data_IF_652246251333
#
_entry.id   IF_652246251333
#
_cell.length_a   1.000
_cell.length_b   1.000
_cell.length_c   1.000
_cell.angle_alpha   90.00
_cell.angle_beta   90.00
_cell.angle_gamma   90.00
#
_symmetry.space_group_name_H-M   'P 1'
#
loop_
_entity.id
_entity.type
_entity.pdbx_description
1 polymer ?
#
# COMPACT_ATOMS: atom_id res chain seq x y z
N UNK A 1 -4.14 21.55 63.27
CA UNK A 1 -4.23 22.29 63.28
C UNK A 1 -4.99 22.92 61.85
N UNK A 2 -6.35 22.40 60.96
CA UNK A 2 -6.84 23.00 61.06
C UNK A 2 -7.02 23.69 60.22
N UNK A 3 -7.66 24.13 59.01
CA UNK A 3 -8.87 24.57 58.26
C UNK A 3 -8.92 23.95 57.11
N UNK A 4 -10.17 23.62 57.15
CA UNK A 4 -11.83 24.35 56.87
C UNK A 4 -11.74 24.07 55.42
N UNK A 5 -12.20 23.26 54.51
CA UNK A 5 -13.61 23.21 53.42
C UNK A 5 -14.35 24.64 53.17
N UNK A 6 -14.41 25.01 52.50
CA UNK A 6 -16.12 25.74 51.55
C UNK A 6 -16.00 25.31 49.59
N UNK A 7 -16.94 24.15 49.54
CA UNK A 7 -17.74 23.89 48.62
C UNK A 7 -18.91 24.28 48.64
N UNK A 8 -19.18 25.10 48.11
CA UNK A 8 -20.50 25.94 47.48
C UNK A 8 -21.01 24.99 47.11
N UNK A 9 -22.01 23.94 47.29
CA UNK A 9 -23.04 23.58 46.98
C UNK A 9 -23.83 24.10 45.19
N UNK A 10 -23.22 23.52 44.49
CA UNK A 10 -24.51 24.07 43.15
C UNK A 10 -25.58 23.17 42.84
N UNK A 11 -26.60 23.65 42.80
CA UNK A 11 -27.69 23.06 43.13
C UNK A 11 -28.13 22.19 42.25
N UNK A 12 -28.59 20.61 42.15
CA UNK A 12 -29.00 19.91 40.78
C UNK A 12 -29.65 20.55 39.87
N UNK A 13 -30.87 21.29 40.49
CA UNK A 13 -31.72 21.63 39.70
C UNK A 13 -31.21 23.12 38.79
N UNK A 14 -30.40 23.84 38.95
CA UNK A 14 -29.36 24.56 38.10
C UNK A 14 -28.64 24.21 36.76
N UNK A 15 -27.89 23.04 37.39
CA UNK A 15 -27.09 22.18 36.53
C UNK A 15 -28.06 21.30 35.60
N UNK A 16 -29.15 21.00 35.44
CA UNK A 16 -30.08 20.29 34.34
C UNK A 16 -30.37 21.02 33.59
N UNK A 17 -30.74 22.27 34.05
CA UNK A 17 -31.52 23.55 33.45
C UNK A 17 -29.88 24.58 32.07
N UNK A 18 -29.44 23.86 32.84
CA UNK A 18 -28.25 24.44 31.71
C UNK A 18 -27.84 23.54 30.74
N UNK A 19 -27.90 22.29 31.10
CA UNK A 19 -27.09 21.12 30.53
C UNK A 19 -28.24 20.82 29.37
N UNK A 20 -29.66 21.52 29.51
CA UNK A 20 -31.19 21.38 28.85
C UNK A 20 -30.79 22.52 27.89
N UNK A 21 -30.33 23.68 28.38
CA UNK A 21 -29.91 24.69 26.97
C UNK A 21 -28.97 24.55 26.36
N UNK A 22 -27.94 24.40 26.86
CA UNK A 22 -26.94 23.79 25.73
C UNK A 22 -26.93 22.81 24.85
N UNK A 23 -28.54 21.78 25.20
CA UNK A 23 -28.28 20.85 24.05
C UNK A 23 -29.78 21.32 23.25
N UNK A 24 -30.32 22.25 23.15
CA UNK A 24 -31.41 22.51 23.05
C UNK A 24 -30.96 23.39 21.77
N UNK A 25 -29.83 24.98 22.58
CA UNK A 25 -29.07 25.60 21.25
C UNK A 25 -28.14 24.31 20.25
N UNK A 26 -27.40 22.94 20.75
CA UNK A 26 -26.57 22.47 19.90
C UNK A 26 -27.66 22.00 18.71
N UNK A 27 -28.44 21.34 19.44
CA UNK A 27 -29.54 20.53 18.27
C UNK A 27 -30.02 22.13 17.58
N UNK A 28 -30.32 23.34 17.83
CA UNK A 28 -31.00 24.11 16.67
C UNK A 28 -30.00 24.63 15.74
N UNK A 29 -28.36 25.13 16.31
CA UNK A 29 -27.21 25.28 15.41
C UNK A 29 -27.18 23.64 14.12
N UNK A 30 -27.20 22.27 14.83
CA UNK A 30 -27.14 21.57 14.05
C UNK A 30 -28.06 21.48 13.03
N UNK A 31 -29.40 21.95 13.19
CA UNK A 31 -30.90 21.73 12.31
C UNK A 31 -30.54 22.85 11.24
N UNK A 32 -30.21 23.96 11.83
CA UNK A 32 -30.04 25.57 10.88
C UNK A 32 -28.84 25.31 9.82
N UNK A 33 -27.36 24.88 10.95
CA UNK A 33 -26.29 24.64 9.49
C UNK A 33 -26.74 24.00 8.43
N UNK A 34 -27.69 22.47 9.00
CA UNK A 34 -27.68 21.93 8.04
C UNK A 34 -28.19 21.72 6.73
N UNK A 35 -29.87 22.93 7.10
CA UNK A 35 -30.64 23.30 6.73
C UNK A 35 -30.21 24.14 5.29
N UNK A 36 -29.49 25.11 5.50
CA UNK A 36 -29.05 26.48 4.91
C UNK A 36 -27.73 25.74 4.24
N UNK A 37 -26.57 25.16 4.91
CA UNK A 37 -25.56 24.42 4.06
C UNK A 37 -26.02 23.21 2.68
N UNK A 38 -27.45 22.61 3.01
CA UNK A 38 -27.73 21.63 2.04
C UNK A 38 -28.73 22.62 0.87
N UNK A 39 -29.74 23.45 0.89
CA UNK A 39 -29.80 24.24 0.58
C UNK A 39 -29.52 24.93 -0.60
N UNK A 40 -28.23 25.85 -0.25
CA UNK A 40 -27.07 26.32 -0.73
C UNK A 40 -26.24 25.57 -2.00
N UNK A 41 -25.74 24.48 -1.34
CA UNK A 41 -25.11 23.14 -2.08
C UNK A 41 -25.77 22.86 -3.29
N UNK A 42 -27.61 22.39 -3.13
CA UNK A 42 -28.65 22.04 -3.76
C UNK A 42 -28.72 23.20 -5.22
N UNK A 43 -28.61 24.21 -4.76
CA UNK A 43 -29.08 25.19 -6.11
C UNK A 43 -27.61 25.56 -6.40
N UNK A 44 -26.43 25.90 -5.90
CA UNK A 44 -25.39 26.11 -6.94
C UNK A 44 -25.03 25.23 -7.62
N UNK A 45 -25.21 23.76 -7.20
CA UNK A 45 -25.04 22.41 -7.92
C UNK A 45 -25.88 22.34 -9.43
N UNK A 46 -27.33 23.04 -9.28
CA UNK A 46 -28.26 23.15 -10.44
C UNK A 46 -27.45 24.21 -11.17
N UNK A 47 -27.28 25.53 -10.95
CA UNK A 47 -26.83 26.59 -11.73
C UNK A 47 -25.51 25.80 -12.60
N UNK A 48 -24.73 25.41 -11.78
CA UNK A 48 -23.49 24.78 -12.30
C UNK A 48 -23.81 23.42 -13.54
N UNK A 49 -24.86 22.33 -13.12
CA UNK A 49 -25.43 21.82 -14.28
C UNK A 49 -25.87 22.43 -15.28
N UNK A 50 -26.81 23.43 -15.53
CA UNK A 50 -27.21 24.56 -16.66
C UNK A 50 -26.30 25.48 -16.87
N UNK A 51 -25.05 25.47 -16.53
CA UNK A 51 -24.23 25.97 -17.28
C UNK A 51 -23.31 25.03 -17.85
N UNK A 52 -23.15 23.73 -17.60
CA UNK A 52 -22.38 22.70 -18.24
C UNK A 52 -23.27 22.39 -19.52
N UNK A 53 -24.72 22.18 -19.59
CA UNK A 53 -25.58 21.67 -20.31
C UNK A 53 -25.29 22.95 -21.48
N UNK A 54 -25.19 24.38 -21.50
CA UNK A 54 -25.65 25.40 -22.13
C UNK A 54 -24.05 25.30 -23.08
N UNK A 55 -22.91 25.23 -22.06
CA UNK A 55 -21.79 24.67 -23.19
C UNK A 55 -21.42 23.92 -23.85
N UNK A 56 -21.91 22.72 -23.75
CA UNK A 56 -21.66 21.44 -23.88
C UNK A 56 -22.92 21.41 -24.99
N UNK A 57 -24.24 21.53 -24.75
CA UNK A 57 -25.26 21.59 -26.15
C UNK A 57 -25.87 19.72 -25.55
N UNK A 58 -25.48 19.49 -24.52
CA UNK A 58 -26.18 18.30 -23.82
C UNK A 58 -27.47 18.73 -22.50
N UNK A 59 -28.39 17.97 -22.85
CA UNK A 59 -29.38 17.89 -21.83
C UNK A 59 -28.74 18.31 -20.28
N UNK A 60 -29.30 18.81 -19.58
CA UNK A 60 -29.56 19.07 -17.88
C UNK A 60 -29.77 17.20 -17.15
N UNK A 61 -30.27 16.78 -17.84
CA UNK A 61 -30.42 15.36 -17.05
C UNK A 61 -29.17 14.15 -17.71
N UNK A 62 -28.85 14.87 -19.02
CA UNK A 62 -27.23 14.10 -19.52
C UNK A 62 -26.03 14.34 -19.07
N UNK A 63 -26.11 15.84 -18.46
CA UNK A 63 -24.78 16.05 -17.46
C UNK A 63 -25.07 15.63 -16.26
N UNK A 64 -26.20 15.60 -15.70
CA UNK A 64 -26.50 14.97 -14.15
C UNK A 64 -25.98 13.32 -14.54
N UNK A 65 -26.35 12.57 -15.40
CA UNK A 65 -25.98 11.28 -15.41
C UNK A 65 -24.65 10.99 -15.65
N UNK A 66 -23.90 12.03 -16.32
CA UNK A 66 -22.33 11.51 -16.88
C UNK A 66 -22.15 11.72 -15.23
N UNK A 67 -21.90 13.37 -14.78
CA UNK A 67 -21.39 13.82 -13.59
C UNK A 67 -22.17 12.55 -12.15
N UNK A 68 -22.61 11.38 -12.33
CA UNK A 68 -23.36 10.81 -11.65
C UNK A 68 -22.88 9.43 -11.81
N UNK A 69 -22.00 9.45 -13.07
CA UNK A 69 -21.78 7.91 -13.00
C UNK A 69 -22.36 6.82 -13.69
N UNK A 70 -23.53 7.39 -14.41
CA UNK A 70 -24.28 6.69 -14.75
C UNK A 70 -24.18 5.86 -16.12
N UNK A 71 -24.33 5.03 -16.50
CA UNK A 71 -23.39 4.29 -17.68
C UNK A 71 -24.50 4.18 -19.31
N UNK A 72 -25.27 5.26 -19.40
CA UNK A 72 -25.87 5.19 -20.87
C UNK A 72 -25.77 6.77 -21.37
N UNK A 73 -24.95 7.10 -21.31
CA UNK A 73 -24.08 8.21 -22.33
C UNK A 73 -22.88 7.98 -23.37
N UNK A 74 -22.87 8.59 -24.59
CA UNK A 74 -22.02 8.50 -25.22
C UNK A 74 -20.27 8.88 -24.94
N UNK A 75 -19.64 8.10 -25.07
CA UNK A 75 -18.29 8.48 -24.90
C UNK A 75 -17.91 9.98 -25.16
N UNK A 76 -18.44 10.22 -26.17
CA UNK A 76 -18.35 11.87 -27.03
C UNK A 76 -18.82 12.93 -25.83
N UNK A 77 -20.40 12.47 -25.39
CA UNK A 77 -21.06 13.45 -24.63
C UNK A 77 -20.68 12.98 -23.00
N UNK A 78 -20.06 12.23 -22.54
CA UNK A 78 -19.00 11.59 -21.94
C UNK A 78 -17.95 12.83 -21.43
N UNK A 79 -17.17 12.88 -22.30
CA UNK A 79 -15.75 13.63 -22.32
C UNK A 79 -15.62 14.93 -22.11
N UNK A 80 -17.06 15.30 -23.40
CA UNK A 80 -17.29 16.72 -23.27
C UNK A 80 -18.05 17.06 -21.84
N UNK A 81 -18.54 16.71 -21.66
CA UNK A 81 -19.39 17.27 -19.59
C UNK A 81 -18.34 17.04 -19.22
N UNK A 82 -17.23 16.31 -18.93
CA UNK A 82 -16.15 15.86 -17.74
C UNK A 82 -15.16 16.94 -18.16
N UNK A 83 -15.16 17.49 -19.24
CA UNK A 83 -14.10 18.21 -19.93
C UNK A 83 -14.30 19.77 -19.41
N UNK A 84 -15.89 19.79 -19.68
CA UNK A 84 -16.17 21.26 -19.12
C UNK A 84 -16.20 21.16 -17.67
N UNK A 85 -16.88 20.66 -17.24
CA UNK A 85 -17.06 20.55 -15.41
C UNK A 85 -15.77 20.88 -14.75
N UNK A 86 -14.36 20.18 -15.36
CA UNK A 86 -12.88 20.24 -15.25
C UNK A 86 -12.89 21.73 -15.50
N UNK A 87 -12.95 22.28 -16.52
CA UNK A 87 -12.70 23.45 -16.80
C UNK A 87 -13.15 24.67 -15.99
N UNK A 88 -14.74 24.66 -15.46
CA UNK A 88 -15.78 25.45 -14.32
C UNK A 88 -14.71 24.64 -13.21
N UNK A 89 -14.17 23.79 -12.86
CA UNK A 89 -13.37 23.97 -11.61
C UNK A 89 -14.44 23.08 -10.87
N UNK A 90 -15.71 22.33 -11.17
CA UNK A 90 -17.14 22.07 -10.38
C UNK A 90 -17.02 20.49 -10.65
N UNK A 91 -15.68 19.62 -11.16
CA UNK A 91 -16.03 18.35 -11.32
C UNK A 91 -15.77 17.80 -10.05
N UNK A 92 -15.00 18.19 -8.77
CA UNK A 92 -15.07 17.15 -7.68
C UNK A 92 -16.27 17.08 -6.98
N UNK A 93 -16.54 18.68 -6.91
CA UNK A 93 -17.87 19.03 -5.94
C UNK A 93 -19.16 18.16 -6.90
N UNK A 94 -18.93 18.41 -7.93
CA UNK A 94 -20.40 17.69 -8.41
C UNK A 94 -20.44 16.22 -8.94
N UNK A 95 -18.84 15.50 -8.69
CA UNK A 95 -19.25 13.99 -9.25
C UNK A 95 -19.47 13.11 -7.76
N UNK A 96 -20.06 13.96 -6.78
CA UNK A 96 -20.85 13.26 -5.59
C UNK A 96 -20.34 11.98 -4.85
N UNK A 97 -18.74 11.83 -4.93
CA UNK A 97 -17.93 11.09 -4.59
C UNK A 97 -17.77 9.30 -5.37
N UNK A 98 -18.60 9.76 -6.52
CA UNK A 98 -18.49 8.45 -7.17
C UNK A 98 -17.05 8.68 -8.33
N UNK A 99 -16.89 7.42 -8.58
CA UNK A 99 -15.25 7.54 -9.77
C UNK A 99 -16.09 7.63 -11.21
N UNK A 100 -15.30 8.55 -11.71
CA UNK A 100 -15.58 9.03 -13.16
C UNK A 100 -15.36 8.18 -14.20
N UNK A 101 -15.06 7.10 -13.58
CA UNK A 101 -13.91 5.71 -14.33
C UNK A 101 -14.92 4.46 -14.72
N UNK A 102 -15.20 4.11 -16.06
CA UNK A 102 -16.31 3.26 -16.48
C UNK A 102 -15.47 2.07 -16.19
N UNK A 103 -14.67 1.21 -16.49
CA UNK A 103 -13.83 0.46 -16.51
C UNK A 103 -11.43 0.67 -16.63
N UNK A 104 -11.27 -0.52 -16.07
CA UNK A 104 -9.85 -0.24 -15.39
C UNK A 104 -9.21 -1.43 -15.95
N UNK A 105 -7.98 -1.36 -16.72
CA UNK A 105 -7.22 -2.53 -16.97
C UNK A 105 -6.01 -2.35 -16.19
N UNK A 106 -5.88 -3.57 -15.53
CA UNK A 106 -4.91 -3.68 -14.80
C UNK A 106 -4.36 -4.60 -14.99
N UNK A 107 -2.63 -4.59 -15.43
CA UNK A 107 -1.80 -5.24 -15.70
C UNK A 107 -0.62 -5.57 -14.32
N UNK A 108 -0.53 -7.01 -14.57
CA UNK A 108 0.39 -7.72 -13.53
C UNK A 108 1.39 -8.59 -14.19
N UNK A 109 2.47 -9.54 -13.27
CA UNK A 109 2.99 -10.38 -13.67
C UNK A 109 2.36 -11.44 -14.03
N UNK A 110 2.35 -12.26 -15.10
CA UNK A 110 1.99 -13.33 -15.36
C UNK A 110 1.27 -14.04 -14.32
N UNK A 111 2.80 -14.64 -13.71
CA UNK A 111 2.96 -15.85 -12.49
C UNK A 111 1.54 -15.11 -11.32
N UNK A 112 1.22 -13.91 -11.30
CA UNK A 112 -0.04 -14.12 -10.54
C UNK A 112 -1.35 -14.39 -10.32
N UNK A 113 -1.32 -15.09 -11.87
CA UNK A 113 -2.44 -15.55 -11.93
C UNK A 113 -2.33 -16.98 -11.95
N UNK A 114 -1.25 -17.51 -12.03
CA UNK A 114 -1.02 -19.11 -12.33
C UNK A 114 -0.52 -20.01 -11.28
N UNK A 115 -1.78 -20.49 -10.19
CA UNK A 115 -1.60 -21.02 -9.79
C UNK A 115 -1.63 -20.86 -8.08
N UNK A 116 -0.73 -20.70 -7.45
CA UNK A 116 -0.93 -20.35 -5.54
C UNK A 116 0.05 -18.93 -5.80
N UNK A 117 -0.46 -18.15 -6.17
CA UNK A 117 -0.61 -16.62 -6.69
C UNK A 117 -0.25 -16.30 -5.25
N UNK A 118 1.10 -15.27 -5.50
CA UNK A 118 1.71 -14.23 -4.46
C UNK A 118 0.73 -13.48 -3.62
N UNK A 119 0.34 -13.71 -2.43
CA UNK A 119 -0.50 -12.84 -1.62
C UNK A 119 -0.64 -11.24 -1.63
N UNK A 120 0.51 -11.07 -2.39
CA UNK A 120 1.21 -9.52 -2.33
C UNK A 120 -0.07 -9.00 -3.35
N UNK A 121 0.24 -9.65 -4.39
CA UNK A 121 -0.51 -9.40 -5.88
C UNK A 121 -2.19 -9.40 -5.80
N UNK A 122 -2.42 -10.90 -4.53
CA UNK A 122 -4.37 -10.99 -4.01
C UNK A 122 -4.48 -10.02 -3.67
N UNK A 123 -3.78 -9.58 -2.44
CA UNK A 123 -4.24 -8.23 -1.67
C UNK A 123 -4.31 -7.21 -1.99
N UNK A 124 -3.51 -6.86 -3.29
CA UNK A 124 -3.64 -5.35 -4.05
C UNK A 124 -4.78 -5.55 -4.68
N UNK A 125 -5.31 -6.76 -5.71
CA UNK A 125 -6.25 -6.72 -6.47
C UNK A 125 -7.53 -6.99 -5.75
N UNK A 126 -7.69 -7.46 -4.70
CA UNK A 126 -8.67 -7.21 -3.63
C UNK A 126 -8.93 -5.69 -3.56
N UNK A 127 -7.91 -4.56 -2.84
CA UNK A 127 -8.03 -3.56 -2.67
C UNK A 127 -8.97 -2.57 -3.83
N UNK A 128 -8.43 -3.04 -4.95
CA UNK A 128 -8.48 -2.36 -6.23
C UNK A 128 -10.06 -2.87 -6.78
N UNK A 129 -10.73 -3.88 -6.51
CA UNK A 129 -12.53 -4.22 -6.19
C UNK A 129 -12.82 -4.00 -5.70
N UNK A 130 -12.29 -3.61 -4.31
CA UNK A 130 -13.70 -3.24 -3.06
C UNK A 130 -13.25 -1.83 -3.20
N UNK A 131 -12.47 -0.89 -3.80
CA UNK A 131 -12.84 0.65 -4.00
C UNK A 131 -13.44 0.61 -5.45
N UNK A 132 -13.40 -0.02 -6.42
CA UNK A 132 -14.32 0.29 -7.49
C UNK A 132 -15.50 -0.22 -7.68
N UNK A 133 -16.16 -0.87 -6.44
CA UNK A 133 -17.24 -2.38 -6.71
C UNK A 133 -18.18 -1.00 -5.76
N UNK A 134 -18.32 0.27 -5.25
CA UNK A 134 -19.61 0.81 -4.76
C UNK A 134 -19.84 1.65 -6.47
N UNK A 135 -18.80 1.84 -7.24
CA UNK A 135 -18.75 2.63 -8.32
C UNK A 135 -19.31 1.64 -9.88
N UNK A 136 -19.25 0.47 -10.00
CA UNK A 136 -19.71 0.14 -11.26
C UNK A 136 -18.66 0.00 -11.98
N UNK A 137 -17.69 -0.02 -11.67
CA UNK A 137 -16.09 -0.20 -12.13
C UNK A 137 -15.84 -1.31 -12.87
N UNK A 138 -15.51 -1.59 -14.49
CA UNK A 138 -15.31 -2.99 -14.59
C UNK A 138 -14.02 -2.97 -14.86
N UNK A 139 -13.75 -4.36 -14.08
CA UNK A 139 -11.81 -3.98 -14.15
C UNK A 139 -11.86 -5.33 -14.44
N UNK A 140 -10.61 -5.44 -15.39
CA UNK A 140 -9.98 -6.29 -16.42
C UNK A 140 -8.70 -6.27 -16.25
N UNK A 141 -8.06 -7.48 -15.57
CA UNK A 141 -6.87 -8.28 -15.13
C UNK A 141 -6.10 -8.81 -16.61
N UNK A 142 -5.19 -8.36 -17.18
CA UNK A 142 -4.17 -9.39 -17.78
C UNK A 142 -2.68 -9.49 -17.12
N UNK A 143 -2.07 -10.58 -17.70
CA UNK A 143 -0.94 -10.85 -17.01
C UNK A 143 0.07 -10.26 -18.06
N UNK A 144 1.40 -10.03 -17.84
CA UNK A 144 2.41 -9.19 -18.73
C UNK A 144 3.78 -10.20 -18.01
N UNK A 145 4.52 -10.39 -19.46
CA UNK A 145 5.78 -10.55 -18.48
C UNK A 145 6.83 -9.91 -17.94
N UNK A 146 7.35 -10.31 -17.22
CA UNK A 146 7.63 -9.16 -16.10
C UNK A 146 9.32 -8.56 -16.60
N UNK A 147 10.06 -9.21 -17.82
CA UNK A 147 11.12 -8.88 -17.78
C UNK A 147 11.09 -7.99 -19.84
N UNK A 148 10.02 -8.64 -20.39
CA UNK A 148 9.90 -8.72 -21.77
C UNK A 148 8.82 -8.22 -22.10
N UNK A 149 8.02 -7.52 -20.94
CA UNK A 149 6.26 -7.43 -21.69
C UNK A 149 5.97 -7.47 -23.01
N UNK A 150 4.92 -8.19 -23.04
CA UNK A 150 4.24 -8.21 -24.91
C UNK A 150 3.42 -6.92 -24.77
N UNK A 151 4.25 -5.83 -25.64
CA UNK A 151 3.88 -4.57 -25.99
C UNK A 151 2.23 -4.11 -26.61
N UNK A 152 2.73 -5.46 -27.34
CA UNK A 152 1.17 -5.46 -28.86
C UNK A 152 -0.24 -5.87 -27.63
N UNK A 153 0.25 -6.97 -26.51
CA UNK A 153 -1.04 -7.52 -25.45
C UNK A 153 -1.15 -6.19 -24.67
N UNK A 154 -0.24 -4.94 -24.32
CA UNK A 154 -0.37 -4.13 -23.64
C UNK A 154 -1.35 -3.29 -24.29
N UNK A 155 -0.71 -2.49 -25.31
CA UNK A 155 -1.63 -1.82 -26.45
C UNK A 155 -3.08 -2.27 -26.71
N UNK A 156 -3.13 -3.50 -26.82
CA UNK A 156 -4.58 -4.29 -27.22
C UNK A 156 -5.63 -3.92 -26.09
N UNK A 157 -5.27 -4.16 -24.79
CA UNK A 157 -6.10 -4.25 -23.68
C UNK A 157 -5.77 -2.76 -23.26
N UNK A 158 -4.83 -2.29 -23.13
CA UNK A 158 -4.67 -1.07 -22.48
C UNK A 158 -5.95 0.37 -23.34
N UNK A 159 -5.85 0.13 -24.95
CA UNK A 159 -6.33 1.08 -25.84
C UNK A 159 -8.12 0.57 -25.69
N UNK A 160 -8.56 -0.27 -25.48
CA UNK A 160 -9.66 -0.91 -25.66
C UNK A 160 -10.75 0.31 -25.40
N UNK A 161 -11.90 0.53 -26.01
CA UNK A 161 -13.00 1.37 -25.77
C UNK A 161 -13.03 1.92 -24.53
N UNK A 162 -13.99 0.48 -23.65
CA UNK A 162 -14.15 0.38 -22.45
C UNK A 162 -13.29 0.48 -21.56
N UNK A 163 -11.88 0.72 -21.46
CA UNK A 163 -10.90 0.79 -20.50
C UNK A 163 -10.75 2.62 -20.48
N UNK A 164 -10.76 3.11 -19.24
CA UNK A 164 -10.55 4.68 -19.32
C UNK A 164 -9.45 4.82 -18.06
N UNK A 165 -8.89 3.98 -17.38
CA UNK A 165 -7.69 4.57 -16.85
C UNK A 165 -7.09 3.03 -16.55
N UNK A 166 -5.87 2.96 -16.33
CA UNK A 166 -4.97 1.65 -16.52
C UNK A 166 -4.23 1.97 -14.80
N UNK A 167 -3.64 0.56 -14.44
CA UNK A 167 -3.08 0.32 -13.07
C UNK A 167 -2.10 -0.97 -13.76
N UNK A 168 -1.07 -0.65 -13.22
CA UNK A 168 0.37 -1.54 -13.86
C UNK A 168 1.06 -1.61 -12.19
N UNK A 169 1.00 -3.01 -11.97
CA UNK A 169 1.53 -3.42 -10.32
C UNK A 169 2.36 -4.26 -10.76
N UNK A 170 3.60 -3.99 -9.86
CA UNK A 170 4.98 -4.84 -9.66
C UNK A 170 5.70 -5.15 -11.10
N UNK A 171 5.90 -4.30 -11.96
CA UNK A 171 6.73 -3.91 -12.94
C UNK A 171 7.48 -3.13 -13.33
N UNK A 172 8.72 -3.51 -13.60
CA UNK A 172 9.80 -1.76 -14.42
C UNK A 172 10.10 -2.00 -15.33
N UNK A 173 9.37 -2.28 -16.41
CA UNK A 173 9.52 -1.76 -17.48
C UNK A 173 8.89 -0.53 -18.03
N UNK A 174 9.82 0.34 -18.55
CA UNK A 174 10.31 1.39 -18.85
C UNK A 174 9.37 1.92 -20.07
N UNK A 175 9.47 0.93 -20.94
CA UNK A 175 8.67 0.50 -22.47
C UNK A 175 7.78 1.07 -22.35
N UNK A 176 6.80 -0.14 -21.40
CA UNK A 176 5.15 -0.08 -20.54
C UNK A 176 5.14 1.19 -20.24
N UNK A 177 5.79 1.62 -19.55
CA UNK A 177 5.49 3.00 -19.01
C UNK A 177 5.23 4.49 -19.70
N UNK A 178 6.31 4.23 -20.80
CA UNK A 178 6.35 5.26 -21.41
C UNK A 178 5.78 5.30 -22.64
N UNK A 179 4.55 4.30 -23.01
CA UNK A 179 3.42 3.88 -24.05
C UNK A 179 2.24 3.92 -22.84
N UNK A 180 1.79 3.80 -22.02
CA UNK A 180 1.26 4.10 -21.04
C UNK A 180 0.77 5.73 -20.65
N UNK A 181 1.77 6.33 -20.48
CA UNK A 181 1.63 7.69 -20.44
C UNK A 181 1.42 8.70 -21.98
N UNK A 182 1.51 7.66 -23.33
CA UNK A 182 1.25 8.09 -24.29
C UNK A 182 -0.50 8.22 -24.46
N UNK A 183 -1.21 7.02 -23.89
CA UNK A 183 -2.65 6.89 -24.27
C UNK A 183 -3.73 7.81 -24.03
N UNK A 184 -3.23 9.18 -22.96
CA UNK A 184 -4.14 9.77 -22.79
C UNK A 184 -5.18 9.64 -21.66
N UNK A 185 -4.96 8.32 -20.68
CA UNK A 185 -5.91 7.62 -19.61
C UNK A 185 -4.68 7.92 -18.15
N UNK A 186 -5.56 8.27 -17.20
CA UNK A 186 -4.91 8.07 -16.18
C UNK A 186 -4.32 6.48 -16.20
N UNK A 187 -2.84 6.78 -15.42
CA UNK A 187 -2.27 5.14 -15.31
C UNK A 187 -1.57 5.78 -13.81
N UNK A 188 -1.47 4.71 -13.12
CA UNK A 188 -0.74 4.44 -11.95
C UNK A 188 -0.06 3.23 -11.91
N UNK A 189 1.13 3.47 -11.04
CA UNK A 189 2.20 2.02 -10.86
C UNK A 189 1.41 1.69 -9.23
N UNK A 190 1.77 0.39 -9.30
CA UNK A 190 2.11 0.02 -7.39
C UNK A 190 3.35 -0.79 -7.98
N UNK A 191 4.00 -0.34 -6.73
CA UNK A 191 4.88 -1.61 -6.33
C UNK A 191 5.91 -1.20 -7.48
N UNK A 192 6.27 -0.16 -8.03
CA UNK A 192 6.68 0.00 -9.52
C UNK A 192 7.64 1.27 -8.99
N UNK A 193 9.07 2.00 -10.01
CA UNK A 193 9.16 2.80 -9.80
C UNK A 193 9.57 3.23 -11.30
N UNK A 194 8.88 4.32 -11.77
CA UNK A 194 9.37 5.19 -12.85
C UNK A 194 10.06 5.86 -12.90
N UNK A 195 11.52 6.03 -13.46
CA UNK A 195 12.79 6.60 -13.33
C UNK A 195 12.33 8.00 -14.03
N UNK A 196 11.42 8.12 -15.19
CA UNK A 196 11.17 8.90 -15.85
C UNK A 196 10.67 10.16 -15.23
N UNK A 197 9.60 9.63 -13.69
CA UNK A 197 8.67 10.22 -12.96
C UNK A 197 7.50 11.03 -13.55
N UNK A 198 6.73 10.36 -14.84
CA UNK A 198 5.97 10.67 -15.45
C UNK A 198 4.33 10.43 -15.24
N UNK A 199 4.26 9.44 -14.54
CA UNK A 199 3.17 8.48 -13.97
C UNK A 199 3.29 8.71 -12.45
N UNK A 200 1.76 8.47 -12.11
CA UNK A 200 1.62 8.67 -10.83
C UNK A 200 1.92 7.40 -10.00
N UNK A 201 2.17 6.86 -8.78
CA UNK A 201 2.37 6.10 -8.45
C UNK A 201 2.32 5.75 -6.81
N UNK A 202 1.66 4.26 -6.14
CA UNK A 202 1.37 3.99 -5.18
C UNK A 202 2.83 2.62 -4.67
N UNK A 203 3.39 3.43 -3.38
CA UNK A 203 4.12 1.99 -3.06
C UNK A 203 3.73 1.68 -1.55
N UNK A 204 4.86 0.54 -1.59
CA UNK A 204 4.88 0.36 0.43
C UNK A 204 6.61 1.35 0.33
N UNK A 205 6.28 2.09 1.60
CA UNK A 205 7.95 2.91 1.59
C UNK A 205 8.88 1.69 2.20
N UNK A 206 9.40 1.08 0.79
CA UNK A 206 10.47 -0.23 0.93
C UNK A 206 11.68 0.28 1.79
N UNK A 207 12.09 1.55 1.77
CA UNK A 207 13.27 2.20 2.84
C UNK A 207 12.58 2.44 4.00
N UNK A 208 11.72 2.92 4.18
CA UNK A 208 11.51 2.71 5.74
C UNK A 208 11.09 1.55 6.24
N UNK A 209 10.80 0.52 5.59
CA UNK A 209 10.24 -1.03 6.13
C UNK A 209 11.56 -1.55 6.06
N UNK A 210 12.47 -1.77 5.24
CA UNK A 210 13.97 -2.01 5.49
C UNK A 210 14.82 -1.64 7.02
N UNK A 211 14.32 0.11 7.22
CA UNK A 211 14.98 0.32 8.34
C UNK A 211 14.70 -0.30 9.69
N UNK A 212 13.22 -0.05 9.63
CA UNK A 212 11.94 -0.34 10.67
C UNK A 212 11.90 -1.93 11.16
N UNK A 213 12.87 -2.61 9.86
CA UNK A 213 12.99 -4.42 10.36
C UNK A 213 14.21 -4.35 11.42
N UNK A 214 15.15 -3.88 10.58
CA UNK A 214 16.53 -3.24 11.16
C UNK A 214 16.44 -3.26 12.75
N UNK A 215 15.79 -1.91 12.51
CA UNK A 215 15.91 -0.81 13.76
C UNK A 215 15.00 -1.64 14.90
N UNK A 216 14.17 -2.73 14.79
CA UNK A 216 13.79 -3.28 15.80
C UNK A 216 14.76 -4.18 16.38
N UNK A 217 15.47 -5.06 15.40
CA UNK A 217 16.74 -5.96 15.77
C UNK A 217 17.48 -5.57 16.13
N UNK A 218 18.09 -3.50 16.25
CA UNK A 218 18.90 -3.28 17.04
C UNK A 218 18.74 -2.79 17.96
N UNK A 219 17.42 -2.55 17.89
CA UNK A 219 16.95 -1.97 19.93
C UNK A 219 16.63 -3.00 20.79
N UNK A 220 16.55 -4.07 19.88
CA UNK A 220 16.37 -5.93 21.15
C UNK A 220 17.84 -6.51 21.28
N UNK A 221 18.77 -5.40 20.69
CA UNK A 221 20.43 -5.92 21.37
C UNK A 221 21.53 -6.58 19.83
N UNK A 222 20.73 -7.29 19.14
CA UNK A 222 21.07 -8.03 18.00
C UNK A 222 22.51 -7.08 17.41
N UNK A 223 23.36 -7.42 16.78
CA UNK A 223 24.13 -6.89 15.92
C UNK A 223 24.83 -7.93 14.51
N UNK A 224 24.54 -9.05 14.67
CA UNK A 224 24.43 -9.55 13.52
C UNK A 224 23.96 -10.44 13.05
N UNK A 225 22.99 -10.08 11.87
CA UNK A 225 21.75 -10.00 11.16
C UNK A 225 22.29 -10.75 9.52
N UNK A 226 22.32 -12.01 9.42
CA UNK A 226 22.06 -12.08 8.10
C UNK A 226 20.80 -12.01 7.16
N UNK A 227 20.70 -11.03 6.02
CA UNK A 227 19.89 -10.66 5.41
C UNK A 227 19.78 -11.75 4.15
N UNK A 228 18.29 -11.84 4.03
CA UNK A 228 18.40 -12.73 2.45
C UNK A 228 17.49 -11.89 1.75
N UNK A 229 18.02 -11.66 0.48
CA UNK A 229 17.05 -11.08 -0.69
C UNK A 229 17.32 -11.39 -2.06
N UNK A 230 16.51 -10.75 -3.04
CA UNK A 230 16.41 -11.17 -4.19
C UNK A 230 16.62 -9.49 -4.47
N UNK A 231 17.45 -9.18 -5.34
CA UNK A 231 17.80 -7.94 -6.16
C UNK A 231 17.40 -7.70 -7.46
N UNK A 232 15.95 -8.37 -7.90
CA UNK A 232 15.77 -7.79 -9.17
C UNK A 232 14.99 -6.82 -9.67
N UNK A 233 14.73 -5.70 -8.73
CA UNK A 233 13.56 -4.73 -8.74
C UNK A 233 14.40 -3.76 -8.04
N UNK A 234 13.95 -2.40 -8.83
CA UNK A 234 14.37 -1.37 -8.21
C UNK A 234 13.50 -1.18 -6.39
N UNK A 235 12.36 -1.63 -6.18
CA UNK A 235 11.76 -1.35 -5.06
C UNK A 235 12.90 -2.32 -3.49
N UNK A 236 13.55 -3.12 -4.34
CA UNK A 236 14.14 -3.90 -3.69
C UNK A 236 15.56 -3.32 -3.26
N UNK A 237 16.22 -2.68 -3.73
CA UNK A 237 17.10 -1.68 -3.41
C UNK A 237 17.32 -0.80 -2.55
N UNK A 238 15.60 -0.34 -2.70
CA UNK A 238 15.40 0.87 -1.81
C UNK A 238 15.09 0.65 -0.35
N UNK A 239 14.81 -1.18 -0.47
CA UNK A 239 14.73 -1.75 0.90
C UNK A 239 16.11 -2.05 1.77
N UNK A 240 16.82 -2.34 0.83
CA UNK A 240 18.45 -3.45 0.93
C UNK A 240 18.82 -1.28 1.25
N UNK A 241 18.76 -0.83 0.96
CA UNK A 241 19.31 0.86 1.43
C UNK A 241 18.84 1.33 2.76
N UNK A 242 17.64 0.90 2.77
CA UNK A 242 17.03 1.40 4.64
C UNK A 242 17.47 0.57 5.40
N UNK A 243 17.75 -0.69 5.02
CA UNK A 243 18.38 -1.39 5.72
C UNK A 243 19.93 -1.24 6.24
N UNK A 244 20.50 -1.01 5.12
CA UNK A 244 22.24 -0.18 5.63
C UNK A 244 22.03 1.12 5.87
N UNK A 245 20.68 2.06 6.03
CA UNK A 245 20.84 3.04 6.79
C UNK A 245 20.63 2.76 8.36
N UNK A 246 19.82 1.77 8.73
CA UNK A 246 19.42 1.61 9.76
C UNK A 246 21.34 1.03 10.48
N UNK A 247 22.14 0.00 10.13
CA UNK A 247 23.66 -0.24 10.23
C UNK A 247 23.99 1.25 10.55
N UNK A 248 23.88 2.08 9.39
CA UNK A 248 24.87 3.51 9.87
C UNK A 248 23.93 4.46 11.00
N UNK A 249 22.60 4.50 11.46
CA UNK A 249 22.29 4.87 12.16
C UNK A 249 22.49 4.46 13.87
N UNK A 250 22.85 2.86 14.01
CA UNK A 250 22.84 2.15 15.29
C UNK A 250 24.64 2.42 15.04
N UNK A 251 25.02 3.04 14.01
CA UNK A 251 27.41 2.75 14.43
C UNK A 251 27.68 1.68 14.36
N UNK A 252 26.96 0.44 13.54
CA UNK A 252 27.25 -1.26 13.03
C UNK A 252 27.84 -1.05 11.84
N UNK A 253 29.04 -1.73 11.87
CA UNK A 253 29.41 -1.55 10.18
C UNK A 253 28.46 -2.96 9.63
N UNK A 254 28.20 -2.82 8.14
CA UNK A 254 27.59 -3.51 7.44
C UNK A 254 28.52 -4.03 6.77
N UNK A 255 28.79 -5.59 6.63
CA UNK A 255 29.36 -5.82 5.64
C UNK A 255 28.57 -6.73 4.47
N UNK A 256 28.49 -6.58 3.44
CA UNK A 256 27.92 -7.59 2.39
C UNK A 256 28.23 -8.94 2.56
N UNK A 257 29.41 -9.41 2.70
CA UNK A 257 29.98 -10.59 2.60
C UNK A 257 29.62 -11.86 3.69
N UNK A 258 29.03 -11.04 5.04
CA UNK A 258 28.70 -11.26 6.66
C UNK A 258 27.11 -11.04 6.74
N UNK A 259 26.75 -10.04 5.80
CA UNK A 259 25.59 -9.99 6.15
C UNK A 259 24.17 -9.76 5.26
N UNK A 260 24.67 -10.10 3.88
CA UNK A 260 23.83 -10.13 2.66
C UNK A 260 24.36 -11.23 2.33
N UNK A 261 22.72 -12.14 2.07
CA UNK A 261 22.80 -13.16 0.85
C UNK A 261 22.10 -12.86 0.07
N UNK A 262 22.41 -13.15 -1.20
CA UNK A 262 21.08 -12.75 -2.41
C UNK A 262 20.88 -13.72 -3.48
N UNK A 263 19.74 -14.11 -3.16
CA UNK A 263 19.18 -15.31 -4.24
C UNK A 263 18.33 -14.76 -5.44
N UNK A 264 18.39 -15.53 -6.63
CA UNK A 264 18.08 -15.13 -7.35
C UNK A 264 16.48 -14.87 -7.83
N UNK A 265 15.46 -15.75 -6.90
CA UNK A 265 14.14 -15.14 -6.91
C UNK A 265 13.86 -14.95 -5.21
N UNK A 266 12.96 -15.37 -4.87
CA UNK A 266 12.06 -15.34 -3.78
C UNK A 266 11.06 -16.74 -2.90
N UNK A 267 11.97 -17.65 -3.75
CA UNK A 267 11.30 -18.83 -3.48
C UNK A 267 11.93 -19.46 -2.13
N UNK A 268 10.58 -20.44 -1.88
CA UNK A 268 11.21 -21.02 -0.24
C UNK A 268 12.60 -22.27 -0.70
N UNK A 269 12.20 -22.98 -1.75
CA UNK A 269 13.30 -23.66 -2.05
C UNK A 269 15.01 -22.70 -2.55
N UNK A 270 14.76 -21.98 -2.76
CA UNK A 270 16.32 -20.91 -2.62
C UNK A 270 16.67 -20.72 -1.73
N UNK A 271 16.04 -20.10 -0.57
CA UNK A 271 16.10 -19.38 0.39
C UNK A 271 16.25 -20.61 1.25
N UNK A 272 15.84 -22.14 1.24
CA UNK A 272 16.39 -23.19 1.71
C UNK A 272 18.15 -23.54 1.63
N UNK A 273 17.93 -23.55 -0.08
CA UNK A 273 19.58 -23.94 -0.43
C UNK A 273 20.75 -22.90 -0.08
N UNK A 274 20.19 -21.47 -0.57
CA UNK A 274 21.08 -21.03 -0.25
C UNK A 274 21.48 -20.62 1.01
N UNK A 275 20.32 -20.46 2.09
CA UNK A 275 20.63 -20.44 4.10
C UNK A 275 21.67 -22.14 4.17
N UNK A 276 21.15 -22.82 3.83
CA UNK A 276 22.08 -24.50 4.02
C UNK A 276 23.42 -24.53 3.36
N UNK A 277 23.82 -24.01 2.48
CA UNK A 277 25.05 -23.57 1.56
C UNK A 277 25.85 -22.53 2.72
N UNK A 278 24.81 -21.41 2.97
CA UNK A 278 25.73 -20.76 3.72
C UNK A 278 25.91 -21.10 5.46
N UNK A 279 25.01 -21.59 6.32
CA UNK A 279 25.20 -22.48 7.47
C UNK A 279 26.88 -23.41 7.35
N UNK A 280 26.97 -24.10 6.41
CA UNK A 280 27.58 -25.57 6.26
C UNK A 280 28.99 -24.92 5.93
N UNK A 281 28.96 -23.76 5.35
CA UNK A 281 30.27 -23.26 4.77
C UNK A 281 31.09 -22.19 5.78
N UNK A 282 30.30 -22.14 7.07
CA UNK A 282 30.99 -21.22 8.00
C UNK A 282 30.40 -21.63 9.22
N UNK A 283 31.98 -21.72 9.93
CA UNK A 283 32.00 -21.87 11.55
C UNK A 283 30.99 -21.28 12.72
N UNK A 284 30.28 -22.54 13.41
CA UNK A 284 29.16 -22.17 14.34
C UNK A 284 29.09 -20.55 14.81
N UNK A 285 30.70 -20.20 15.04
CA UNK A 285 30.91 -18.90 15.94
C UNK A 285 30.60 -17.98 14.79
N UNK A 286 30.59 -17.80 13.25
CA UNK A 286 30.31 -16.76 12.28
C UNK A 286 29.48 -16.79 12.17
N UNK A 287 28.26 -17.32 12.81
CA UNK A 287 26.78 -17.51 12.52
C UNK A 287 26.05 -16.47 13.16
N UNK A 288 25.12 -16.02 11.98
CA UNK A 288 24.30 -14.71 12.36
C UNK A 288 23.19 -15.46 13.80
N UNK A 289 22.96 -13.88 14.52
CA UNK A 289 22.01 -14.07 15.97
C UNK A 289 20.23 -14.02 15.10
N UNK A 290 20.69 -13.90 14.07
CA UNK A 290 19.36 -13.13 13.19
C UNK A 290 19.05 -13.36 11.85
N UNK A 291 18.14 -13.99 11.33
CA UNK A 291 18.01 -14.39 9.69
C UNK A 291 16.40 -13.67 9.56
N UNK A 292 16.95 -12.40 8.05
CA UNK A 292 15.98 -11.78 7.56
C UNK A 292 15.78 -11.66 6.45
N UNK A 293 14.62 -12.96 6.27
CA UNK A 293 14.30 -13.17 4.59
C UNK A 293 13.28 -11.90 4.60
N UNK A 294 13.79 -11.13 2.74
CA UNK A 294 13.26 -9.90 2.60
C UNK A 294 11.86 -9.85 2.18
N UNK A 295 11.34 -11.40 2.14
CA UNK A 295 9.88 -11.89 1.62
C UNK A 295 9.33 -13.10 2.45
N UNK A 296 7.93 -12.79 2.99
CA UNK A 296 7.21 -13.87 3.46
C UNK A 296 7.23 -15.19 2.82
N UNK A 297 7.51 -14.90 1.20
CA UNK A 297 7.17 -16.14 0.54
C UNK A 297 8.83 -17.50 1.04
N UNK A 298 10.64 -16.34 1.45
CA UNK A 298 11.02 -17.23 1.82
C UNK A 298 11.34 -18.01 2.96
N UNK A 299 10.30 -17.68 3.97
CA UNK A 299 10.60 -18.04 5.27
C UNK A 299 10.38 -19.46 5.49
N UNK A 300 9.47 -20.34 4.72
CA UNK A 300 9.62 -21.41 4.76
C UNK A 300 11.00 -22.09 4.52
N UNK A 301 11.54 -21.92 3.39
CA UNK A 301 12.91 -22.71 3.25
C UNK A 301 13.73 -22.25 4.14
N UNK A 302 13.54 -20.75 4.85
CA UNK A 302 14.73 -20.55 6.14
C UNK A 302 14.33 -21.11 7.39
N UNK A 303 12.77 -22.05 7.79
CA UNK A 303 12.74 -22.64 8.72
C UNK A 303 13.23 -24.08 8.34
N UNK A 304 12.95 -24.19 7.35
CA UNK A 304 13.45 -25.95 6.92
C UNK A 304 15.10 -25.38 6.99
N UNK A 305 15.82 -25.07 6.37
CA UNK A 305 17.16 -24.76 6.46
C UNK A 305 17.72 -24.86 8.34
N UNK A 306 16.97 -24.15 8.93
CA UNK A 306 17.30 -23.40 10.44
C UNK A 306 17.40 -25.45 11.28
N UNK A 307 16.08 -25.89 10.55
CA UNK A 307 15.61 -27.11 11.39
C UNK A 307 16.49 -28.31 11.03
N UNK A 308 17.28 -28.15 9.72
CA UNK A 308 17.86 -29.40 9.69
C UNK A 308 19.19 -28.93 10.32
N UNK A 309 19.74 -27.94 10.57
CA UNK A 309 20.86 -27.63 11.62
C UNK A 309 20.21 -27.59 13.04
N UNK A 310 19.10 -28.06 13.36
CA UNK A 310 18.69 -28.52 14.73
C UNK A 310 18.63 -26.57 15.60
N UNK A 311 18.92 -25.89 14.93
CA UNK A 311 18.41 -24.41 15.03
C UNK A 311 16.87 -24.04 15.70
N UNK A 312 16.55 -23.71 16.89
CA UNK A 312 15.16 -23.41 17.40
C UNK A 312 14.54 -22.21 17.41
N UNK A 313 13.72 -21.56 16.74
CA UNK A 313 13.61 -20.26 16.71
C UNK A 313 12.58 -19.96 18.23
N UNK A 314 12.71 -18.90 18.18
CA UNK A 314 13.96 -17.83 18.67
C UNK A 314 15.29 -18.59 19.64
N UNK A 315 14.97 -19.65 20.06
CA UNK A 315 15.88 -19.89 21.59
C UNK A 315 17.35 -19.99 20.52
N UNK A 316 17.64 -20.49 19.14
CA UNK A 316 18.60 -20.56 18.94
C UNK A 316 19.13 -19.26 18.14
N UNK A 317 18.33 -18.59 17.50
CA UNK A 317 18.34 -17.87 15.99
C UNK A 317 17.10 -17.17 15.89
N UNK A 318 17.03 -16.06 16.14
CA UNK A 318 15.91 -14.93 15.92
C UNK A 318 15.57 -15.20 13.93
N UNK A 319 14.28 -14.89 14.16
CA UNK A 319 13.94 -14.65 12.16
C UNK A 319 12.73 -13.43 12.71
N UNK A 320 12.70 -12.39 11.41
CA UNK A 320 12.33 -11.34 10.81
C UNK A 320 11.78 -11.75 10.08
N UNK A 321 10.57 -11.18 9.14
CA UNK A 321 10.54 -10.94 7.68
C UNK A 321 10.21 -9.45 7.39
N UNK A 322 9.61 -9.54 5.83
CA UNK A 322 8.83 -8.19 5.34
C UNK A 322 7.71 -8.83 4.59
N UNK A 323 6.77 -7.78 4.08
CA UNK A 323 5.69 -8.26 3.27
C UNK A 323 4.78 -8.86 4.40
N UNK A 324 4.87 -9.08 4.99
CA UNK A 324 3.94 -10.09 6.17
C UNK A 324 2.46 -9.36 5.91
N UNK A 325 1.67 -9.97 5.28
CA UNK A 325 0.31 -10.25 4.96
C UNK A 325 -0.54 -11.04 6.46
N UNK A 326 -1.05 -10.37 7.54
CA UNK A 326 -1.97 -10.85 8.74
C UNK A 326 -2.46 -12.04 8.19
N UNK A 327 -3.25 -12.23 7.18
CA UNK A 327 -3.53 -13.95 6.68
C UNK A 327 -2.44 -14.50 6.21
N UNK A 328 -1.71 -14.63 6.22
CA UNK A 328 -0.25 -15.56 6.19
C UNK A 328 0.17 -15.71 7.77
N UNK A 329 -0.38 -15.33 8.58
CA UNK A 329 0.38 -15.39 9.48
C UNK A 329 -0.49 -17.07 10.43
N UNK A 330 -1.68 -17.46 9.54
CA UNK A 330 -2.43 -18.49 10.03
C UNK A 330 -2.21 -19.72 8.93
N UNK A 331 -1.25 -19.55 7.89
CA UNK A 331 -0.44 -20.70 7.08
C UNK A 331 0.97 -21.08 7.87
N UNK A 332 1.47 -20.44 8.75
CA UNK A 332 2.79 -20.96 9.07
C UNK A 332 2.29 -21.38 10.33
N UNK A 333 2.97 -22.72 11.06
CA UNK A 333 2.73 -23.47 12.00
C UNK A 333 2.86 -22.33 13.32
N UNK A 334 3.68 -21.67 13.25
CA UNK A 334 4.28 -20.50 14.29
C UNK A 334 4.40 -19.13 13.73
N UNK A 335 3.38 -18.31 14.04
CA UNK A 335 4.03 -16.69 13.28
C UNK A 335 4.81 -15.98 13.63
N UNK A 336 5.86 -15.14 12.68
CA UNK A 336 6.82 -15.11 12.04
C UNK A 336 7.02 -13.27 13.04
N UNK A 337 7.60 -12.59 13.37
CA UNK A 337 7.78 -11.67 13.37
C UNK A 337 8.34 -10.56 12.29
N UNK A 338 7.23 -9.19 12.17
CA UNK A 338 7.46 -9.06 10.40
C UNK A 338 7.19 -7.51 10.28
N UNK A 339 7.41 -6.71 9.55
CA UNK A 339 6.90 -5.80 9.17
C UNK A 339 5.94 -5.85 7.96
N UNK A 340 5.07 -4.94 8.56
CA UNK A 340 3.68 -5.53 7.59
C UNK A 340 3.86 -4.49 6.16
N UNK A 341 3.41 -5.03 5.29
CA UNK A 341 2.93 -4.23 3.89
C UNK A 341 1.19 -4.23 3.78
N UNK A 342 0.77 -2.76 3.89
CA UNK A 342 -0.67 -2.65 3.47
C UNK A 342 -0.99 -2.94 2.26
N UNK A 343 -0.83 -4.30 1.34
CA UNK A 343 -1.32 -4.44 0.24
C UNK A 343 -2.70 -4.42 0.03
N UNK A 344 -3.24 -4.20 0.61
CA UNK A 344 -4.88 -4.06 0.84
C UNK A 344 -5.13 -2.05 0.10
N UNK A 345 -4.62 -1.32 0.79
CA UNK A 345 -4.72 -0.01 0.97
C UNK A 345 -4.03 0.29 -0.33
N UNK A 346 -2.78 -0.54 -1.10
CA UNK A 346 -2.06 -0.16 -2.00
C UNK A 346 -3.30 -0.35 -3.39
N UNK A 347 -3.82 -0.74 -3.45
CA UNK A 347 -4.40 -1.34 -3.89
C UNK A 347 -5.73 0.34 -4.36
N UNK A 348 -6.51 0.24 -3.11
CA UNK A 348 -7.29 1.39 -2.64
C UNK A 348 -7.31 2.51 -3.08
N UNK A 349 -5.33 3.03 -2.53
CA UNK A 349 -4.97 4.77 -3.28
C UNK A 349 -4.42 4.45 -4.52
N UNK A 350 -4.64 3.62 -5.14
CA UNK A 350 -4.21 3.70 -6.97
C UNK A 350 -5.71 3.96 -7.27
N UNK A 351 -6.75 3.16 -6.82
CA UNK A 351 -7.95 3.89 -7.66
C UNK A 351 -8.20 5.28 -6.97
N UNK A 352 -7.73 5.77 -6.06
CA UNK A 352 -8.12 6.84 -5.63
C UNK A 352 -7.23 7.94 -6.03
N UNK A 353 -6.42 7.75 -6.42
CA UNK A 353 -5.17 8.27 -6.98
C UNK A 353 -5.76 8.46 -8.82
N UNK A 354 -5.69 7.42 -8.99
CA UNK A 354 -6.71 7.25 -10.72
C UNK A 354 -7.94 8.57 -10.89
N UNK A 355 -8.87 8.66 -10.00
CA UNK A 355 -9.88 9.61 -9.69
C UNK A 355 -9.10 11.31 -9.70
N UNK A 356 -8.09 11.04 -8.82
CA UNK A 356 -7.00 12.29 -8.68
C UNK A 356 -6.88 12.38 -9.85
N UNK A 357 -6.19 12.38 -10.86
CA UNK A 357 -5.43 12.35 -11.65
C UNK A 357 -6.78 12.67 -13.04
N UNK A 358 -7.55 12.15 -12.89
CA UNK A 358 -8.70 12.41 -13.69
C UNK A 358 -9.36 13.84 -13.73
N UNK A 359 -9.29 13.88 -12.12
CA UNK A 359 -9.93 15.66 -11.64
C UNK A 359 -8.67 16.82 -11.81
N UNK A 360 -7.91 16.20 -12.02
CA UNK A 360 -6.73 17.27 -11.76
C UNK A 360 -5.63 16.80 -12.74
N UNK A 361 -5.88 16.45 -14.32
CA UNK A 361 -4.82 15.90 -14.79
C UNK A 361 -3.57 16.79 -15.02
N UNK A 362 -3.40 18.44 -15.22
CA UNK A 362 -2.64 18.88 -15.01
C UNK A 362 -1.26 18.76 -13.27
N UNK A 363 -2.08 18.47 -12.52
CA UNK A 363 -1.53 18.23 -11.29
C UNK A 363 -0.28 17.59 -11.48
N UNK A 364 1.15 18.14 -10.71
CA UNK A 364 2.32 17.22 -10.00
C UNK A 364 1.77 15.60 -9.91
N UNK A 365 2.93 14.99 -11.01
CA UNK A 365 3.07 13.67 -10.18
C UNK A 365 3.19 13.37 -8.80
N UNK A 366 2.33 12.21 -8.37
CA UNK A 366 2.44 11.97 -7.21
C UNK A 366 3.04 10.86 -7.21
N UNK A 367 3.99 10.04 -5.77
CA UNK A 367 4.72 9.40 -5.24
C UNK A 367 3.76 9.13 -3.95
N UNK A 368 2.95 8.23 -3.80
CA UNK A 368 2.49 8.04 -2.65
C UNK A 368 3.26 6.92 -1.69
N UNK A 369 4.07 6.77 -0.95
CA UNK A 369 4.81 5.67 0.22
C UNK A 369 4.01 5.22 1.15
N UNK A 370 3.32 4.54 1.65
CA UNK A 370 2.80 3.55 2.36
C UNK A 370 3.71 3.08 3.41
N UNK A 371 3.35 2.98 4.69
CA UNK A 371 4.28 2.75 5.79
C UNK A 371 3.79 1.57 6.24
N UNK A 372 4.73 0.63 6.83
CA UNK A 372 4.74 -0.94 6.89
C UNK A 372 5.03 -0.21 8.91
N UNK A 373 4.75 -1.41 9.62
CA UNK A 373 4.17 -1.87 11.24
C UNK A 373 5.00 -2.46 11.23
N UNK A 374 5.80 -3.28 12.50
CA UNK A 374 6.35 -4.03 13.40
C UNK A 374 4.86 -4.90 13.72
N UNK A 375 4.90 -6.18 13.76
CA UNK A 375 3.99 -6.74 14.05
C UNK A 375 4.93 -8.00 14.78
N UNK A 376 4.99 -8.21 16.56
CA UNK A 376 5.98 -8.83 16.74
C UNK A 376 5.22 -10.03 17.41
N UNK A 377 5.38 -11.87 16.94
CA UNK A 377 5.06 -12.66 17.30
C UNK A 377 5.80 -13.74 18.19
N UNK A 378 7.22 -13.17 18.70
CA UNK A 378 7.99 -13.64 19.91
C UNK A 378 8.90 -14.44 18.90
N UNK A 379 9.27 -14.35 17.46
CA UNK A 379 10.43 -15.04 17.20
C UNK A 379 11.57 -14.09 16.80
N UNK A 380 11.39 -13.00 17.68
CA UNK A 380 13.01 -11.93 18.04
C UNK A 380 13.43 -12.93 19.75
N UNK A 381 14.43 -12.88 19.70
CA UNK A 381 14.55 -13.03 21.09
C UNK A 381 15.30 -11.39 21.26
N UNK A 382 15.14 -11.49 22.36
CA UNK A 382 16.38 -10.48 23.45
C UNK A 382 17.69 -11.09 23.31
N UNK A 383 19.05 -10.31 22.57
CA UNK A 383 20.14 -10.75 22.29
C UNK A 383 21.00 -10.79 23.68
N UNK A 384 20.38 -10.09 24.91
CA UNK A 384 20.95 -10.56 26.28
C UNK A 384 20.63 -12.20 26.89
N UNK A 385 19.52 -12.57 26.16
CA UNK A 385 19.40 -13.65 26.77
C UNK A 385 19.82 -14.78 25.72
N UNK A 386 20.26 -14.87 24.36
CA UNK A 386 20.80 -15.81 23.53
C UNK A 386 22.23 -15.77 24.34
N UNK A 387 22.93 -14.65 24.68
CA UNK A 387 24.23 -14.80 24.95
C UNK A 387 24.63 -15.65 26.35
N UNK A 388 23.82 -15.17 27.48
CA UNK A 388 23.51 -15.89 28.37
C UNK A 388 23.45 -17.39 28.68
N UNK A 389 22.47 -17.86 27.19
CA UNK A 389 22.44 -18.74 27.03
C UNK A 389 23.38 -20.20 26.55
N UNK A 390 24.29 -19.42 25.44
CA UNK A 390 25.05 -19.79 24.89
C UNK A 390 26.63 -19.89 26.03
N UNK A 391 26.33 -19.34 27.02
CA UNK A 391 27.58 -19.18 27.93
C UNK A 391 26.98 -20.71 28.74
N UNK A 392 25.71 -20.78 29.06
CA UNK A 392 25.74 -22.13 30.31
C UNK A 392 25.58 -23.27 29.45
N UNK A 393 25.49 -23.62 27.87
CA UNK A 393 25.57 -24.95 26.48
C UNK A 393 27.58 -25.17 26.44
N UNK A 394 28.38 -24.29 27.01
CA UNK A 394 29.84 -24.36 27.01
C UNK A 394 29.95 -24.88 28.36
#
# INVERSE_FOLDING_TARGET
MCFCENTRKVNKQTLTILKFSFKINALFLQIFAKTDWERGHTMAGKLKMEEISSLTGYSVSTVSRVLSGKSYTSDKAREAIVRTARELGVLESMASGRLLINGIAVFAPERTFQGRGDIFYLEVTKGIAEASAPHNVWVSYCGLEEQHADVKLFLEKASHKNINAIIIIGTDDSTIFKLASTLNKPCVLINSVDRDRVLDSVSPDHRAIGFTAMQHLFEQGHRRVLTLTCLRRDTLYARLDGIKEAYRHFHIAFEPRRDLLVTEWFTAEEAEQALDEWLSSHDKAQWPEVIFPNSTSMVEGVISALTRHGLRIPEDISLITTDFAWNLAHRLEKPVTGVTVPCRELGIEAVHLLQTRLNRPQAPVYNLLLQGKVMDFGSVSNATRHAARVALDQ
#
